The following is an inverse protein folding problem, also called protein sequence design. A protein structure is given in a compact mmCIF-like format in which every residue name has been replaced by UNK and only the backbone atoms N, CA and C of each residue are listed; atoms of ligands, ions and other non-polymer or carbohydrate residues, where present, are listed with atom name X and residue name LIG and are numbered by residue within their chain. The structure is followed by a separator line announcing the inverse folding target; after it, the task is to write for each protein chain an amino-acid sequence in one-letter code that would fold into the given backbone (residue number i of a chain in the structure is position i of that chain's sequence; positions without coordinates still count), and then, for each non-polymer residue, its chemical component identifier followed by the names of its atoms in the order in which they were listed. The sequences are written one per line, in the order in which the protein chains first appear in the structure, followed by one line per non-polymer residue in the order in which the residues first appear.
data_IF_702074235073
#
_entry.id   IF_702074235073
#
_cell.length_a   1.000
_cell.length_b   1.000
_cell.length_c   1.000
_cell.angle_alpha   90.00
_cell.angle_beta   90.00
_cell.angle_gamma   90.00
#
_symmetry.space_group_name_H-M   'P 1'
#
loop_
_entity.id
_entity.type
_entity.pdbx_description
1 polymer ?
#
# COMPACT_ATOMS: atom_id res chain seq x y z
N UNK A 1 -5.84 -14.90 -36.43
CA UNK A 1 -6.89 -14.11 -37.13
C UNK A 1 -7.67 -13.71 -35.73
N UNK A 2 -7.39 -12.28 -35.67
CA UNK A 2 -8.38 -11.51 -34.90
C UNK A 2 -9.40 -11.66 -35.60
N UNK A 3 -11.35 -11.92 -35.19
CA UNK A 3 -12.17 -11.45 -35.61
C UNK A 3 -12.48 -10.72 -34.94
N UNK A 4 -13.22 -9.41 -35.85
CA UNK A 4 -13.75 -8.38 -36.06
C UNK A 4 -14.91 -8.29 -34.77
N UNK A 5 -15.54 -7.64 -33.42
CA UNK A 5 -16.41 -7.80 -33.06
C UNK A 5 -17.73 -7.63 -33.81
N UNK A 6 -19.27 -8.05 -33.82
CA UNK A 6 -19.95 -8.01 -34.41
C UNK A 6 -20.06 -8.85 -36.07
N UNK A 7 -18.76 -9.75 -36.22
CA UNK A 7 -18.14 -10.30 -37.65
C UNK A 7 -19.53 -11.69 -37.33
N UNK A 8 -20.19 -12.05 -38.19
CA UNK A 8 -21.19 -13.33 -38.31
C UNK A 8 -20.52 -14.39 -38.82
N UNK A 9 -20.58 -15.37 -38.13
CA UNK A 9 -20.67 -16.94 -38.55
C UNK A 9 -21.39 -17.26 -39.06
N UNK A 10 -22.00 -17.81 -40.38
CA UNK A 10 -22.93 -18.49 -40.81
C UNK A 10 -22.29 -19.72 -41.15
N UNK A 11 -23.26 -20.93 -40.87
CA UNK A 11 -23.15 -22.22 -40.81
C UNK A 11 -24.27 -22.51 -41.77
N UNK A 12 -23.91 -23.01 -42.87
CA UNK A 12 -25.11 -23.44 -44.07
C UNK A 12 -24.72 -25.14 -44.42
N UNK A 13 -25.93 -26.00 -44.40
CA UNK A 13 -25.89 -27.15 -45.16
C UNK A 13 -27.02 -26.88 -45.70
N UNK A 14 -26.65 -27.74 -46.93
CA UNK A 14 -28.09 -27.71 -48.30
C UNK A 14 -28.19 -29.55 -48.11
N UNK A 15 -29.08 -29.87 -48.27
CA UNK A 15 -29.74 -30.86 -48.40
C UNK A 15 -30.02 -31.45 -49.72
N UNK A 16 -30.02 -32.96 -50.35
CA UNK A 16 -30.24 -33.15 -51.64
C UNK A 16 -31.21 -32.76 -52.63
N UNK A 17 -32.62 -32.47 -51.72
CA UNK A 17 -33.71 -31.84 -52.28
C UNK A 17 -33.43 -30.04 -52.60
N UNK A 18 -32.25 -29.52 -51.94
CA UNK A 18 -32.24 -28.16 -52.04
C UNK A 18 -32.17 -27.28 -51.01
N UNK A 19 -32.70 -27.95 -49.86
CA UNK A 19 -33.32 -27.11 -48.39
C UNK A 19 -32.48 -26.63 -47.80
N UNK A 20 -31.73 -25.28 -47.59
CA UNK A 20 -30.61 -24.89 -46.77
C UNK A 20 -31.21 -24.59 -45.54
N UNK A 21 -30.78 -25.58 -44.45
CA UNK A 21 -30.54 -24.66 -43.28
C UNK A 21 -29.20 -24.16 -42.85
N UNK A 22 -29.39 -22.97 -42.17
CA UNK A 22 -28.22 -22.18 -41.67
C UNK A 22 -28.89 -21.15 -40.19
N UNK A 23 -27.69 -21.40 -39.43
CA UNK A 23 -27.65 -20.85 -38.41
C UNK A 23 -26.39 -19.63 -38.63
N UNK A 24 -26.38 -18.55 -37.31
CA UNK A 24 -25.64 -17.61 -37.84
C UNK A 24 -25.43 -17.12 -36.32
N UNK A 25 -24.64 -16.97 -35.50
CA UNK A 25 -23.81 -16.22 -34.61
C UNK A 25 -23.01 -15.00 -34.71
N UNK A 26 -23.21 -14.39 -34.02
CA UNK A 26 -22.14 -12.91 -33.84
C UNK A 26 -21.45 -13.44 -32.35
N UNK A 27 -20.14 -12.54 -32.98
CA UNK A 27 -18.93 -12.66 -32.19
C UNK A 27 -19.30 -11.35 -31.48
N UNK A 28 -18.90 -11.37 -29.80
CA UNK A 28 -18.82 -10.42 -28.86
C UNK A 28 -17.99 -9.86 -28.00
N UNK A 29 -16.94 -9.15 -27.78
CA UNK A 29 -16.30 -8.70 -27.04
C UNK A 29 -16.90 -8.22 -25.74
N UNK A 30 -16.06 -8.25 -24.76
CA UNK A 30 -16.21 -7.38 -23.61
C UNK A 30 -14.74 -6.51 -23.19
N UNK A 31 -15.05 -6.02 -21.79
CA UNK A 31 -14.14 -5.57 -21.28
C UNK A 31 -13.88 -5.88 -20.06
N UNK A 32 -12.41 -6.34 -20.11
CA UNK A 32 -12.18 -7.23 -18.55
C UNK A 32 -12.30 -6.27 -17.45
N UNK A 33 -12.44 -7.17 -16.25
CA UNK A 33 -12.59 -6.61 -14.99
C UNK A 33 -11.88 -7.24 -14.05
N UNK A 34 -10.55 -6.45 -13.82
CA UNK A 34 -9.53 -7.00 -12.95
C UNK A 34 -9.41 -6.53 -11.69
N UNK A 35 -9.96 -7.63 -10.67
CA UNK A 35 -9.84 -6.77 -8.77
C UNK A 35 -8.56 -7.86 -7.95
N UNK A 36 -8.15 -7.03 -7.09
CA UNK A 36 -6.89 -7.76 -5.99
C UNK A 36 -8.10 -8.04 -4.76
N UNK A 37 -8.19 -9.09 -4.59
CA UNK A 37 -8.92 -9.99 -3.54
C UNK A 37 -8.42 -10.72 -2.20
N UNK A 38 -8.86 -11.09 -0.88
CA UNK A 38 -8.32 -11.84 -0.27
C UNK A 38 -7.18 -11.32 0.36
N UNK A 39 -6.76 -9.79 0.42
CA UNK A 39 -5.45 -9.55 0.79
C UNK A 39 -5.31 -9.48 2.11
N UNK A 40 -4.10 -10.10 2.28
CA UNK A 40 -3.01 -10.02 3.93
C UNK A 40 -1.96 -9.73 4.13
N UNK A 41 -1.06 -9.74 4.43
CA UNK A 41 0.09 -9.70 5.22
C UNK A 41 1.03 -9.95 4.41
N UNK A 42 0.76 -11.57 3.67
CA UNK A 42 1.54 -12.74 3.52
C UNK A 42 0.94 -13.07 2.02
N UNK A 43 -0.17 -12.85 1.50
CA UNK A 43 -0.69 -12.92 0.34
C UNK A 43 -1.56 -12.10 -0.20
N UNK A 44 -2.08 -12.05 -1.68
CA UNK A 44 -3.19 -11.60 -1.83
C UNK A 44 -3.93 -12.31 -3.21
N UNK A 45 -4.74 -12.32 -3.65
CA UNK A 45 -5.44 -12.84 -4.86
C UNK A 45 -5.62 -11.90 -5.94
N UNK A 46 -5.17 -12.32 -7.55
CA UNK A 46 -5.71 -11.58 -8.55
C UNK A 46 -6.44 -12.44 -9.14
N UNK A 47 -7.69 -11.67 -9.52
CA UNK A 47 -9.27 -12.24 -9.86
C UNK A 47 -8.98 -11.26 -11.43
N UNK A 48 -9.26 -12.04 -12.34
CA UNK A 48 -10.06 -11.56 -13.95
C UNK A 48 -10.66 -12.16 -14.25
N UNK A 49 -12.18 -11.26 -15.00
CA UNK A 49 -13.35 -11.59 -15.50
C UNK A 49 -13.03 -11.09 -16.98
N UNK A 50 -12.60 -12.08 -17.81
CA UNK A 50 -12.33 -12.09 -19.51
C UNK A 50 -12.58 -13.03 -20.17
N UNK A 51 -13.63 -13.36 -20.53
CA UNK A 51 -14.82 -14.39 -21.51
C UNK A 51 -13.51 -14.61 -22.81
N UNK A 52 -13.09 -13.06 -23.38
CA UNK A 52 -13.09 -13.41 -24.39
C UNK A 52 -11.26 -13.85 -24.50
N UNK A 53 -10.81 -14.07 -23.24
CA UNK A 53 -9.70 -15.18 -23.31
C UNK A 53 -9.93 -16.39 -23.04
N UNK A 54 -11.06 -17.36 -22.50
CA UNK A 54 -11.30 -17.93 -22.93
C UNK A 54 -11.13 -19.00 -24.08
N UNK A 55 -10.21 -18.84 -24.76
CA UNK A 55 -9.73 -19.84 -26.20
C UNK A 55 -10.52 -20.99 -26.59
N UNK A 56 -10.57 -21.79 -25.15
CA UNK A 56 -10.41 -23.13 -25.69
C UNK A 56 -11.00 -23.77 -24.47
N UNK A 57 -12.55 -23.58 -24.71
CA UNK A 57 -13.21 -24.10 -23.68
C UNK A 57 -13.42 -25.77 -23.25
N UNK A 58 -12.57 -26.49 -23.90
CA UNK A 58 -12.17 -27.70 -23.54
C UNK A 58 -10.59 -27.98 -22.24
N UNK A 59 -9.78 -27.09 -21.74
CA UNK A 59 -8.99 -26.40 -21.59
C UNK A 59 -8.78 -25.31 -20.62
N UNK A 60 -7.97 -26.08 -19.60
CA UNK A 60 -8.01 -24.22 -19.02
C UNK A 60 -6.69 -23.36 -19.49
N UNK A 61 -7.12 -21.85 -20.04
CA UNK A 61 -6.35 -21.44 -20.72
C UNK A 61 -5.58 -20.20 -19.33
N UNK A 62 -4.70 -19.54 -19.52
CA UNK A 62 -3.61 -18.92 -19.16
C UNK A 62 -3.93 -17.34 -19.06
N UNK A 63 -3.48 -16.39 -18.73
CA UNK A 63 -3.45 -14.92 -18.94
C UNK A 63 -2.38 -14.02 -18.35
N UNK A 64 -1.91 -13.27 -18.74
CA UNK A 64 -0.44 -12.58 -17.73
C UNK A 64 -1.02 -11.49 -16.97
N UNK A 65 -0.34 -11.27 -16.13
CA UNK A 65 -0.97 -9.93 -15.19
C UNK A 65 0.00 -9.11 -14.96
N UNK A 66 0.80 -7.78 -15.20
CA UNK A 66 2.19 -7.10 -14.33
C UNK A 66 0.91 -6.86 -13.20
N UNK A 67 2.32 -7.00 -12.43
CA UNK A 67 1.91 -6.60 -10.24
C UNK A 67 3.28 -5.76 -9.92
N UNK A 68 2.71 -5.08 -9.34
CA UNK A 68 3.80 -4.30 -8.87
C UNK A 68 3.36 -3.30 -7.17
N UNK A 69 4.08 -2.97 -6.61
CA UNK A 69 4.25 -2.08 -5.45
C UNK A 69 4.74 -0.61 -5.30
N UNK A 70 4.02 -0.06 -4.27
CA UNK A 70 4.83 1.03 -3.63
C UNK A 70 6.35 0.89 -3.51
N UNK A 71 6.80 -0.08 -3.17
CA UNK A 71 8.64 -0.32 -2.51
C UNK A 71 8.94 -1.21 -3.78
N UNK A 72 8.22 -1.81 -4.66
CA UNK A 72 9.01 -2.62 -5.76
C UNK A 72 8.17 -2.10 -6.83
N UNK A 73 8.37 -1.29 -8.12
CA UNK A 73 7.62 -0.57 -8.99
C UNK A 73 8.22 -1.03 -10.38
N UNK A 74 9.38 -2.08 -10.67
CA UNK A 74 9.42 -2.93 -11.53
C UNK A 74 8.59 -4.45 -11.53
N UNK A 75 8.22 -4.51 -10.12
CA UNK A 75 7.40 -5.64 -9.61
C UNK A 75 7.79 -7.31 -10.26
N UNK A 76 6.34 -7.94 -10.93
CA UNK A 76 6.15 -9.23 -11.35
C UNK A 76 5.78 -9.54 -12.61
N UNK A 77 5.89 -10.29 -13.54
CA UNK A 77 4.39 -10.91 -14.10
C UNK A 77 4.19 -12.34 -13.75
N UNK A 78 2.91 -11.97 -13.47
CA UNK A 78 1.98 -12.96 -12.53
C UNK A 78 1.66 -13.96 -13.95
N UNK A 79 1.23 -15.30 -14.35
CA UNK A 79 0.76 -16.02 -15.24
C UNK A 79 -0.40 -16.39 -14.39
N UNK A 80 -1.55 -16.06 -14.46
CA UNK A 80 -2.82 -16.54 -13.90
C UNK A 80 -3.81 -17.52 -14.64
N UNK A 81 -4.28 -18.81 -14.02
CA UNK A 81 -5.28 -19.40 -15.15
C UNK A 81 -6.79 -19.58 -14.72
N UNK A 82 -7.28 -19.71 -15.46
CA UNK A 82 -8.56 -20.26 -15.42
C UNK A 82 -9.06 -20.80 -14.31
N UNK A 83 -10.10 -20.79 -13.91
CA UNK A 83 -10.63 -21.56 -12.60
C UNK A 83 -11.38 -22.67 -13.17
N UNK A 84 -11.96 -22.60 -14.62
CA UNK A 84 -12.64 -23.96 -14.72
C UNK A 84 -12.23 -24.02 -16.44
N UNK A 85 -12.55 -25.13 -17.29
CA UNK A 85 -12.22 -25.03 -19.15
C UNK A 85 -13.20 -24.12 -19.37
N UNK A 86 -14.34 -23.68 -18.84
CA UNK A 86 -14.81 -22.58 -19.68
C UNK A 86 -15.97 -21.37 -18.95
N UNK A 87 -14.95 -21.37 -17.71
CA UNK A 87 -14.90 -20.52 -17.04
C UNK A 87 -14.79 -18.41 -17.04
N UNK A 88 -14.03 -18.27 -18.41
CA UNK A 88 -13.47 -16.84 -18.47
C UNK A 88 -13.18 -16.11 -17.27
N UNK A 89 -13.24 -16.93 -16.14
CA UNK A 89 -12.51 -16.16 -14.78
C UNK A 89 -11.23 -16.90 -14.47
N UNK A 90 -10.57 -15.88 -14.49
CA UNK A 90 -8.83 -16.18 -14.15
C UNK A 90 -8.47 -16.21 -12.46
N UNK A 91 -7.95 -16.95 -12.27
CA UNK A 91 -7.06 -16.24 -10.69
C UNK A 91 -5.77 -16.99 -10.41
N UNK A 92 -5.45 -16.15 -9.80
CA UNK A 92 -3.76 -16.26 -9.56
C UNK A 92 -3.25 -16.01 -7.84
N UNK A 93 -2.38 -16.36 -7.49
CA UNK A 93 -2.29 -16.13 -5.90
C UNK A 93 -0.75 -15.71 -5.96
N UNK A 94 -0.67 -14.00 -5.45
CA UNK A 94 0.84 -13.85 -4.68
C UNK A 94 1.51 -13.78 -3.85
N UNK A 95 2.36 -14.07 -3.42
CA UNK A 95 2.69 -13.81 -2.07
C UNK A 95 3.68 -12.70 -2.14
N UNK A 96 3.09 -12.38 -0.74
CA UNK A 96 3.66 -10.48 0.00
C UNK A 96 4.90 -11.29 0.65
N UNK A 97 5.77 -10.48 0.19
CA UNK A 97 7.60 -10.83 0.80
C UNK A 97 8.09 -9.47 1.53
N UNK A 98 8.39 -9.12 2.66
CA UNK A 98 8.63 -7.79 3.36
C UNK A 98 10.77 -8.01 2.69
N UNK A 99 11.45 -9.27 2.41
CA UNK A 99 12.28 -9.11 1.74
C UNK A 99 12.33 -8.26 0.03
N UNK A 100 13.37 -7.43 0.55
CA UNK A 100 13.20 -5.88 -0.72
C UNK A 100 13.60 -6.86 -2.67
N UNK A 101 13.73 -7.97 -2.83
CA UNK A 101 13.34 -9.20 -3.99
C UNK A 101 11.74 -9.39 -4.35
N UNK A 102 11.34 -9.07 -5.82
CA UNK A 102 10.25 -9.36 -6.37
C UNK A 102 10.60 -10.94 -7.05
N UNK A 103 10.29 -11.62 -7.32
CA UNK A 103 10.77 -12.72 -7.91
C UNK A 103 9.53 -13.65 -8.13
N UNK A 104 9.47 -14.51 -9.03
CA UNK A 104 7.86 -15.39 -9.75
C UNK A 104 6.38 -14.59 -9.18
N UNK A 105 6.29 -15.54 -8.40
CA UNK A 105 4.99 -15.13 -7.58
C UNK A 105 5.08 -14.58 -6.42
N UNK A 106 6.65 -13.82 -5.98
CA UNK A 106 6.57 -13.35 -4.73
C UNK A 106 7.00 -11.50 -5.02
N UNK A 107 6.15 -10.92 -4.91
CA UNK A 107 6.12 -9.36 -5.01
C UNK A 107 6.66 -8.51 -3.09
N UNK A 108 7.97 -8.00 -3.99
CA UNK A 108 8.12 -7.08 -2.48
C UNK A 108 7.10 -6.00 -2.32
N UNK A 109 6.50 -6.29 -0.96
CA UNK A 109 5.86 -4.77 -0.06
C UNK A 109 5.59 -5.11 0.84
N UNK A 110 5.28 -3.48 1.42
CA UNK A 110 5.27 -3.89 3.20
C UNK A 110 3.99 -3.28 3.31
N UNK A 111 3.58 -3.83 4.42
CA UNK A 111 2.50 -3.66 5.35
C UNK A 111 2.01 -2.09 5.11
N UNK A 112 0.44 -1.86 4.71
CA UNK A 112 -0.13 -0.27 4.05
C UNK A 112 -0.05 -0.12 2.75
N UNK A 113 1.55 -0.49 2.18
CA UNK A 113 1.81 0.00 0.81
C UNK A 113 0.71 -0.92 0.36
N UNK A 114 0.38 0.13 -1.18
CA UNK A 114 -0.08 0.09 -2.38
C UNK A 114 0.33 -1.41 -3.47
N UNK A 115 -0.28 -2.50 -3.32
CA UNK A 115 -0.40 -3.22 -4.57
C UNK A 115 -0.75 -2.77 -5.57
N UNK A 116 -0.72 -2.71 -6.78
CA UNK A 116 -1.18 -2.32 -8.00
C UNK A 116 -1.70 -3.68 -9.37
N UNK A 117 -2.60 -4.06 -9.43
CA UNK A 117 -2.73 -5.06 -10.60
C UNK A 117 -2.51 -4.57 -12.44
N UNK A 118 -2.19 -4.81 -13.23
CA UNK A 118 -2.38 -4.08 -14.65
C UNK A 118 -2.65 -5.52 -15.41
N UNK A 119 -3.45 -5.50 -16.20
CA UNK A 119 -4.25 -6.60 -17.37
C UNK A 119 -4.17 -5.30 -18.40
N UNK A 120 -3.71 -6.11 -19.44
CA UNK A 120 -3.78 -5.17 -20.82
C UNK A 120 -4.80 -5.72 -21.91
N UNK A 121 -5.87 -5.20 -21.94
CA UNK A 121 -7.05 -6.38 -22.87
C UNK A 121 -6.63 -5.03 -24.33
N UNK A 122 -6.81 -6.68 -25.09
CA UNK A 122 -6.65 -6.50 -26.41
C UNK A 122 -8.17 -6.92 -27.15
N UNK A 123 -8.67 -7.26 -26.76
CA UNK A 123 -10.51 -7.92 -27.17
C UNK A 123 -11.33 -7.03 -27.04
N UNK A 124 -11.34 -5.95 -27.34
CA UNK A 124 -12.30 -4.59 -26.80
C UNK A 124 -13.19 -4.65 -27.79
N UNK A 125 -14.87 -4.71 -27.21
CA UNK A 125 -15.88 -4.27 -27.71
C UNK A 125 -15.82 -2.45 -28.33
N UNK A 126 -16.83 -1.80 -29.52
CA UNK A 126 -17.58 -0.79 -29.73
C UNK A 126 -17.60 0.13 -28.73
N UNK A 127 -16.80 1.34 -28.92
CA UNK A 127 -16.18 1.82 -29.45
C UNK A 127 -14.81 1.82 -30.40
N UNK A 128 -13.97 0.84 -29.65
CA UNK A 128 -12.56 0.87 -29.56
C UNK A 128 -12.62 0.14 -30.97
N UNK A 129 -11.26 -0.03 -31.88
CA UNK A 129 -10.57 -0.25 -32.67
C UNK A 129 -10.00 -1.89 -32.84
N UNK A 130 -9.72 -2.97 -33.51
CA UNK A 130 -9.25 -4.09 -33.60
C UNK A 130 -7.39 -3.65 -33.03
N UNK A 131 -6.97 -2.57 -33.05
CA UNK A 131 -5.98 -2.56 -32.86
C UNK A 131 -5.44 -1.47 -31.35
N UNK A 132 -6.65 -1.19 -30.46
CA UNK A 132 -6.77 -0.56 -29.46
C UNK A 132 -6.66 -1.52 -28.49
N UNK A 133 -5.06 -1.02 -27.39
CA UNK A 133 -5.46 -1.84 -26.08
C UNK A 133 -6.21 -1.37 -24.76
N UNK A 134 -6.49 -1.37 -24.00
CA UNK A 134 -7.11 -0.62 -22.38
C UNK A 134 -6.27 -1.83 -21.62
N UNK A 135 -6.03 -0.57 -20.93
CA UNK A 135 -4.87 -0.87 -19.51
C UNK A 135 -5.81 -0.66 -18.44
N UNK A 136 -6.06 -1.72 -17.82
CA UNK A 136 -7.06 -1.85 -16.83
C UNK A 136 -6.31 -1.81 -15.85
N UNK A 137 -6.41 -1.46 -14.12
CA UNK A 137 -5.90 -1.49 -13.20
C UNK A 137 -6.47 -1.94 -12.10
N UNK A 138 -6.38 -2.46 -11.25
CA UNK A 138 -6.67 -2.44 -9.94
C UNK A 138 -5.73 -2.27 -8.50
N UNK A 139 -6.59 -1.81 -7.71
CA UNK A 139 -5.58 -1.06 -6.22
C UNK A 139 -6.22 -1.60 -4.77
N UNK A 140 -5.21 -2.25 -4.21
CA UNK A 140 -5.51 -2.45 -2.76
C UNK A 140 -4.03 -2.52 -2.13
N UNK A 141 -4.37 -1.86 -0.96
CA UNK A 141 -3.18 -2.10 0.34
C UNK A 141 -3.14 -3.08 1.26
N UNK A 142 -1.99 -3.48 0.71
CA UNK A 142 -1.36 -4.99 1.79
C UNK A 142 -1.85 -4.89 3.62
N UNK A 143 -2.38 -5.88 4.10
CA UNK A 143 -3.50 -5.79 5.36
C UNK A 143 -2.22 -5.61 6.26
N UNK A 144 -1.91 -4.94 7.69
CA UNK A 144 -1.19 -5.19 8.59
C UNK A 144 -1.77 -5.65 10.19
N UNK A 145 -1.13 -7.03 10.23
CA UNK A 145 -1.52 -7.18 11.26
C UNK A 145 -1.52 -6.78 12.95
N UNK A 146 -0.31 -5.86 12.69
CA UNK A 146 0.22 -4.65 13.90
C UNK A 146 -1.01 -3.32 13.39
N UNK A 147 -1.48 -3.01 14.47
CA UNK A 147 -2.10 -1.66 14.44
C UNK A 147 -0.87 -0.65 14.02
N UNK A 148 -1.48 0.41 13.73
CA UNK A 148 -0.38 1.35 13.13
C UNK A 148 0.29 2.19 14.75
N UNK A 149 -0.31 2.38 15.69
CA UNK A 149 -0.37 2.92 16.36
C UNK A 149 0.76 2.10 17.75
N UNK A 150 1.04 0.96 17.15
CA UNK A 150 1.65 -0.13 17.80
C UNK A 150 3.38 -0.53 17.08
N UNK A 151 3.54 0.31 16.14
CA UNK A 151 4.47 -0.22 15.68
C UNK A 151 5.97 0.07 15.54
N UNK A 152 5.69 1.44 16.82
CA UNK A 152 6.77 2.47 17.48
C UNK A 152 6.63 2.23 19.08
N UNK A 153 7.79 2.22 19.64
CA UNK A 153 7.72 2.65 21.13
C UNK A 153 8.49 3.93 21.72
N UNK A 154 8.01 4.34 22.90
CA UNK A 154 8.98 5.80 22.98
C UNK A 154 8.86 5.94 24.14
N UNK A 155 9.91 6.47 25.12
CA UNK A 155 10.26 5.87 26.24
C UNK A 155 9.95 7.27 26.92
N UNK A 156 10.03 7.38 28.06
CA UNK A 156 9.87 8.78 29.01
C UNK A 156 10.80 9.73 28.56
N UNK A 157 10.21 11.43 28.60
CA UNK A 157 11.01 12.67 28.56
C UNK A 157 12.40 12.70 29.04
N UNK A 158 13.65 13.14 28.54
CA UNK A 158 14.19 13.15 29.32
C UNK A 158 14.82 14.87 28.93
N UNK A 159 15.42 15.45 30.01
CA UNK A 159 15.57 16.89 29.54
C UNK A 159 17.37 16.99 29.46
N UNK A 160 18.12 16.98 28.49
CA UNK A 160 19.44 16.98 28.65
C UNK A 160 19.89 18.55 28.10
N UNK A 161 21.11 18.82 28.78
CA UNK A 161 22.32 19.76 28.98
C UNK A 161 22.41 20.06 27.02
N UNK A 162 23.37 20.90 26.37
CA UNK A 162 23.89 20.95 25.18
C UNK A 162 25.01 19.99 25.09
N UNK A 163 25.65 19.05 26.48
CA UNK A 163 26.63 18.34 26.28
C UNK A 163 26.00 16.93 26.89
N UNK A 164 24.97 16.61 26.79
CA UNK A 164 24.15 15.73 27.34
C UNK A 164 24.20 15.17 28.14
N UNK A 165 24.35 15.99 29.43
CA UNK A 165 23.69 15.82 31.16
C UNK A 165 22.64 16.20 31.06
N UNK A 166 21.87 15.52 31.92
CA UNK A 166 20.28 15.28 32.89
C UNK A 166 20.39 16.65 33.43
N UNK A 167 19.33 17.10 33.12
CA UNK A 167 18.86 18.70 33.64
C UNK A 167 17.79 18.12 34.86
N UNK A 168 18.04 18.21 35.87
CA UNK A 168 16.74 18.43 36.74
C UNK A 168 16.19 19.48 36.91
N UNK A 169 16.40 20.36 37.39
CA UNK A 169 15.86 21.53 37.47
C UNK A 169 16.01 22.78 36.02
N UNK A 170 14.66 22.68 35.18
CA UNK A 170 14.73 23.52 34.01
C UNK A 170 14.68 24.86 33.83
N UNK A 171 15.18 26.20 33.91
CA UNK A 171 14.91 27.09 34.27
C UNK A 171 15.23 28.28 33.20
N UNK A 172 14.53 29.06 33.50
CA UNK A 172 14.30 30.48 32.28
C UNK A 172 15.82 30.63 31.18
N UNK A 173 15.46 30.71 29.99
CA UNK A 173 16.35 31.26 29.84
C UNK A 173 17.51 29.96 29.17
N UNK A 174 17.32 28.84 30.04
CA UNK A 174 18.32 27.67 29.64
C UNK A 174 17.33 26.99 28.25
N UNK A 175 18.69 26.57 27.45
CA UNK A 175 18.52 26.12 26.32
C UNK A 175 18.00 24.27 26.65
N UNK A 176 17.63 23.32 26.80
CA UNK A 176 17.13 22.46 27.02
C UNK A 176 16.99 21.59 25.62
N UNK A 177 17.74 19.96 25.34
CA UNK A 177 17.07 19.19 24.90
C UNK A 177 16.42 18.20 25.07
N UNK A 178 14.53 18.09 24.87
CA UNK A 178 13.97 17.42 24.69
C UNK A 178 14.44 15.84 24.16
N UNK A 179 14.54 15.40 24.53
CA UNK A 179 15.36 13.75 24.35
C UNK A 179 14.43 12.59 24.37
N UNK A 180 14.32 11.88 23.33
CA UNK A 180 13.23 10.43 23.66
C UNK A 180 13.96 9.62 22.98
N UNK A 181 13.76 8.41 23.38
CA UNK A 181 14.36 7.05 22.51
C UNK A 181 12.78 6.42 21.84
N UNK A 182 13.35 6.21 20.50
CA UNK A 182 11.80 5.63 19.37
C UNK A 182 12.51 4.40 18.79
N UNK A 183 11.80 3.49 19.38
CA UNK A 183 12.39 2.01 19.16
C UNK A 183 11.45 1.28 18.15
N UNK A 184 11.82 0.85 17.23
CA UNK A 184 10.69 0.25 16.13
C UNK A 184 10.83 -1.48 16.82
N UNK A 185 9.42 -1.90 16.43
CA UNK A 185 9.10 -3.03 17.44
C UNK A 185 8.69 -4.08 15.94
N UNK A 186 8.85 -3.47 15.25
CA UNK A 186 8.11 -4.63 13.82
C UNK A 186 9.48 -5.15 13.37
N UNK A 187 8.93 -6.17 12.38
CA UNK A 187 10.19 -6.82 11.49
C UNK A 187 10.52 -5.98 9.92
N UNK A 188 10.04 -4.72 9.57
CA UNK A 188 10.16 -4.40 8.69
C UNK A 188 10.83 -2.65 9.06
N UNK A 189 11.33 -2.11 7.86
CA UNK A 189 11.39 -0.47 8.22
C UNK A 189 10.24 0.39 8.32
N UNK A 190 10.46 1.37 9.02
CA UNK A 190 8.93 2.04 9.64
C UNK A 190 9.45 4.17 9.31
N UNK A 191 9.43 4.33 8.57
CA UNK A 191 9.33 5.85 8.34
C UNK A 191 8.61 6.57 9.21
N UNK A 192 9.21 7.27 10.16
CA UNK A 192 8.35 8.42 11.26
C UNK A 192 8.59 9.86 11.09
N UNK A 193 7.86 10.51 11.99
CA UNK A 193 8.13 11.73 11.84
C UNK A 193 7.89 11.83 13.62
N UNK A 194 8.88 11.96 14.69
CA UNK A 194 8.73 12.44 15.85
C UNK A 194 8.18 14.09 16.03
N UNK A 195 7.34 14.19 16.73
CA UNK A 195 7.11 15.71 16.50
C UNK A 195 6.62 15.88 18.37
N UNK A 196 7.39 17.11 18.96
CA UNK A 196 7.63 17.67 20.49
C UNK A 196 6.35 19.44 19.86
N UNK A 197 5.34 18.78 20.66
CA UNK A 197 4.17 20.32 20.68
C UNK A 197 4.73 20.31 22.26
N UNK A 198 4.60 21.88 22.89
CA UNK A 198 4.97 22.64 23.81
C UNK A 198 3.38 23.77 24.36
N UNK A 199 2.27 23.49 24.85
CA UNK A 199 1.55 24.32 25.33
C UNK A 199 1.85 24.65 27.05
N UNK A 200 1.47 26.11 26.75
CA UNK A 200 1.40 26.93 28.32
C UNK A 200 -0.10 26.27 29.08
N UNK A 201 -0.19 26.48 30.20
CA UNK A 201 -1.29 26.65 31.23
C UNK A 201 -2.51 26.89 30.65
N UNK A 202 -3.03 28.05 29.81
CA UNK A 202 -3.36 28.25 29.15
C UNK A 202 -3.86 27.67 27.97
N UNK A 203 -3.39 26.27 27.66
CA UNK A 203 -3.58 25.07 26.87
C UNK A 203 -3.23 25.83 24.75
N UNK A 204 -2.55 26.87 24.98
CA UNK A 204 -1.98 27.58 23.44
C UNK A 204 -0.71 26.94 23.53
N UNK A 205 -0.46 26.33 22.10
CA UNK A 205 0.97 26.00 21.72
C UNK A 205 1.94 26.99 21.62
N UNK A 206 2.56 27.00 21.82
CA UNK A 206 4.19 27.74 22.10
C UNK A 206 5.45 27.54 21.82
N UNK A 207 5.52 25.86 21.01
CA UNK A 207 6.27 25.31 20.40
C UNK A 207 5.91 24.54 19.67
N UNK A 208 6.18 24.09 18.39
CA UNK A 208 6.05 23.06 17.82
C UNK A 208 7.33 22.64 17.20
N UNK A 209 7.99 21.62 17.07
CA UNK A 209 9.56 20.90 16.51
C UNK A 209 8.89 19.46 15.70
N UNK A 210 9.50 19.25 14.74
CA UNK A 210 9.54 18.10 14.54
C UNK A 210 11.05 17.26 13.88
N UNK A 211 11.33 15.90 13.98
CA UNK A 211 12.30 15.44 12.84
C UNK A 211 12.07 14.34 12.57
N UNK A 212 12.16 14.14 11.33
CA UNK A 212 11.68 12.75 10.41
C UNK A 212 12.83 11.71 10.17
N UNK A 213 12.51 10.48 9.98
CA UNK A 213 13.69 9.08 10.11
C UNK A 213 13.01 8.22 9.53
N UNK A 214 13.95 7.42 9.55
CA UNK A 214 13.31 5.35 9.19
C UNK A 214 14.14 4.98 10.50
N UNK A 215 13.36 4.04 10.70
CA UNK A 215 13.86 2.84 11.78
C UNK A 215 13.86 1.56 11.36
N UNK A 216 15.17 1.28 11.47
CA UNK A 216 15.21 -0.35 10.84
C UNK A 216 14.81 -1.42 12.09
N UNK A 217 14.00 -2.58 11.85
CA UNK A 217 13.72 -3.57 12.06
C UNK A 217 14.73 -3.61 13.76
N UNK A 218 14.07 -3.28 14.94
CA UNK A 218 14.55 -3.36 16.22
C UNK A 218 15.26 -2.53 16.53
N UNK A 219 15.74 -1.52 15.48
CA UNK A 219 16.25 -0.38 15.96
C UNK A 219 15.78 0.55 16.81
N UNK A 220 16.21 0.98 17.54
CA UNK A 220 16.65 2.17 18.43
C UNK A 220 17.22 3.59 18.65
N UNK A 221 16.32 4.21 17.68
CA UNK A 221 16.76 6.17 17.95
C UNK A 221 17.03 6.59 18.88
N UNK A 222 17.56 7.61 18.98
CA UNK A 222 17.70 9.09 19.91
C UNK A 222 17.01 9.98 19.57
N UNK A 223 15.87 10.72 19.55
CA UNK A 223 15.51 11.78 18.70
C UNK A 223 15.33 12.78 20.11
N UNK A 224 16.02 14.36 19.34
CA UNK A 224 15.68 15.64 20.11
C UNK A 224 15.47 16.44 19.43
N UNK A 225 14.46 17.16 19.93
CA UNK A 225 14.25 18.81 19.71
C UNK A 225 15.12 19.69 21.06
N UNK A 226 15.19 21.11 20.39
CA UNK A 226 15.59 22.03 21.68
C UNK A 226 14.62 23.26 21.79
N UNK A 227 14.61 23.08 23.25
CA UNK A 227 13.57 24.44 23.99
C UNK A 227 14.63 25.39 24.50
N UNK A 228 13.75 26.36 24.51
CA UNK A 228 14.53 27.64 25.71
C UNK A 228 13.06 28.51 26.16
N UNK A 229 12.82 28.14 27.23
CA UNK A 229 11.63 28.37 28.22
C UNK A 229 11.97 30.40 28.39
N UNK A 230 11.22 30.71 28.11
CA UNK A 230 11.33 32.22 28.15
C UNK A 230 10.50 33.22 29.30
N UNK A 231 9.76 32.21 29.60
CA UNK A 231 8.40 33.09 30.87
C UNK A 231 8.41 31.77 31.70
N UNK A 232 8.07 31.76 33.29
CA UNK A 232 8.31 31.01 34.24
C UNK A 232 6.60 30.71 34.58
N UNK A 233 6.65 29.41 34.58
CA UNK A 233 5.42 28.66 34.69
C UNK A 233 5.13 27.41 34.43
N UNK A 234 3.83 26.44 34.26
CA UNK A 234 3.99 25.25 33.59
C UNK A 234 3.05 25.26 32.65
N UNK A 235 4.19 24.38 31.72
CA UNK A 235 4.13 23.54 30.31
C UNK A 235 3.85 21.85 30.52
N UNK A 236 3.48 21.84 29.18
CA UNK A 236 2.47 20.61 28.83
C UNK A 236 3.82 19.89 27.50
N UNK A 237 4.37 18.97 27.80
CA UNK A 237 5.71 18.83 26.58
C UNK A 237 4.77 17.57 26.06
N UNK A 238 3.83 17.28 24.61
CA UNK A 238 3.50 16.30 24.43
C UNK A 238 4.00 15.71 22.92
N UNK A 239 4.46 14.83 22.99
CA UNK A 239 5.03 13.96 21.81
C UNK A 239 4.26 12.95 21.23
N UNK A 240 4.51 13.17 19.50
CA UNK A 240 3.39 12.39 18.47
C UNK A 240 4.91 11.78 18.66
N UNK A 241 4.53 10.20 17.87
CA UNK A 241 5.19 9.54 16.32
C UNK A 241 4.29 9.84 15.38
N UNK A 242 4.14 9.78 14.39
CA UNK A 242 3.40 9.98 13.02
C UNK A 242 4.06 9.13 12.05
N UNK A 243 3.40 8.31 11.02
CA UNK A 243 4.00 8.17 9.55
C UNK A 243 5.02 9.62 9.19
N UNK A 244 4.33 10.23 9.04
CA UNK A 244 4.48 11.56 8.23
C UNK A 244 3.33 12.70 8.55
N UNK A 245 3.88 13.77 8.57
CA UNK A 245 2.98 15.14 8.73
C UNK A 245 2.14 15.40 7.56
N UNK A 246 1.94 14.85 6.49
CA UNK A 246 0.71 14.87 5.38
C UNK A 246 0.07 13.87 5.60
N UNK A 247 0.17 12.99 6.06
CA UNK A 247 -0.92 11.47 6.32
C UNK A 247 -1.61 11.23 7.83
N UNK A 248 -0.54 11.57 8.37
CA UNK A 248 -0.97 11.66 9.92
C UNK A 248 -0.90 11.30 11.23
N UNK A 249 -0.87 9.76 10.65
CA UNK A 249 -1.10 8.40 11.02
C UNK A 249 -0.35 8.15 12.02
N UNK A 250 -0.95 7.87 13.40
CA UNK A 250 -0.15 7.62 14.52
C UNK A 250 0.43 6.39 14.71
N UNK A 251 1.88 6.46 14.80
CA UNK A 251 2.54 5.21 15.38
C UNK A 251 2.74 4.83 16.31
N UNK A 252 2.71 5.42 17.41
CA UNK A 252 2.61 5.52 19.21
C UNK A 252 1.27 5.96 19.77
N UNK A 253 0.96 5.82 21.24
CA UNK A 253 0.79 6.77 21.79
C UNK A 253 1.09 7.99 21.83
N UNK A 254 -0.01 9.02 22.08
CA UNK A 254 0.65 10.26 22.87
C UNK A 254 1.03 10.55 24.51
N UNK A 255 2.19 10.91 24.76
CA UNK A 255 3.03 10.68 25.48
C UNK A 255 2.72 12.71 25.97
N UNK A 256 2.13 13.00 27.05
CA UNK A 256 2.22 14.41 27.77
C UNK A 256 3.29 14.31 29.01
N UNK A 257 3.98 15.21 28.99
CA UNK A 257 4.81 15.49 30.34
C UNK A 257 4.70 16.84 30.66
N UNK A 258 3.96 17.15 32.00
CA UNK A 258 4.09 18.19 32.77
C UNK A 258 5.57 19.01 33.05
N UNK A 259 5.98 19.93 33.39
CA UNK A 259 7.06 20.94 33.64
C UNK A 259 6.97 21.93 34.01
N UNK A 260 7.50 22.29 35.24
CA UNK A 260 7.59 23.50 35.96
C UNK A 260 8.62 24.36 35.66
N UNK A 261 8.46 25.39 34.63
CA UNK A 261 9.93 26.57 34.82
C UNK A 261 9.56 27.53 36.07
N UNK A 262 10.82 27.44 36.68
CA UNK A 262 11.41 28.65 37.44
C UNK A 262 11.97 29.72 37.11
#
# INVERSE_FOLDING_TARGET
MQNEEDSGITVSFEFADGVVLSESAKIKWNVGDLRIVDVTEESAKIKLFERDMNLNPESIDTVNIDVFSENDSAGIKLEIAETTEDSGIFEGIITITKDDQSSGSRLYALPDSEITAKYTDRTLPKPYNTNDDLDIFAQENVISNIPTSERLSMNELEILSQNGELIERFEIGQTGMLFSKVKNIIDFSQEFTYIVQIKNEDNNVISLSWVTGEAMPSQELGMSVSWMPQEPGKYFIERFVWNSIQRAIPLTETISTEILIK
#
